data_IF_386436707487
#
_entry.id   IF_386436707487
#
_cell.length_a   1.000
_cell.length_b   1.000
_cell.length_c   1.000
_cell.angle_alpha   90.00
_cell.angle_beta   90.00
_cell.angle_gamma   90.00
#
_symmetry.space_group_name_H-M   'P 1'
#
loop_
_entity.id
_entity.type
_entity.pdbx_description
1 polymer ?
#
# COMPACT_ATOMS: atom_id res chain seq x y z
N UNK A 1 -8.65 1.80 -15.67
CA UNK A 1 -8.23 2.31 -14.31
C UNK A 1 -6.74 2.14 -14.61
N UNK A 2 -6.39 3.45 -13.84
CA UNK A 2 -5.39 4.46 -14.04
C UNK A 2 -4.83 4.77 -12.89
N UNK A 3 -3.58 4.44 -12.35
CA UNK A 3 -2.78 5.11 -11.13
C UNK A 3 -2.83 6.66 -11.32
N UNK A 4 -3.10 6.88 -10.23
CA UNK A 4 -3.12 8.69 -9.95
C UNK A 4 -1.55 8.68 -8.77
N UNK A 5 -1.77 8.30 -7.97
CA UNK A 5 -1.12 8.35 -6.67
C UNK A 5 -1.15 7.68 -5.28
N UNK A 6 0.14 6.96 -4.73
CA UNK A 6 -0.36 6.57 -3.88
C UNK A 6 0.03 7.62 -2.70
N UNK A 7 -0.27 6.52 -0.88
CA UNK A 7 -0.20 7.45 0.17
C UNK A 7 0.47 6.46 1.52
N UNK A 8 0.98 7.02 1.90
CA UNK A 8 1.77 6.13 3.48
C UNK A 8 0.90 6.61 4.35
N UNK A 9 0.32 6.35 4.82
CA UNK A 9 -0.69 6.22 6.03
C UNK A 9 -0.33 5.76 7.59
N UNK A 10 -0.16 6.07 8.76
CA UNK A 10 -0.24 5.66 10.00
C UNK A 10 -1.57 5.72 11.09
N UNK A 11 -1.72 4.85 12.26
CA UNK A 11 -2.14 4.79 12.91
C UNK A 11 -1.73 4.94 13.82
N UNK A 12 -1.84 5.64 15.10
CA UNK A 12 -1.51 5.22 16.89
C UNK A 12 -2.53 4.38 17.55
N UNK A 13 -2.27 3.34 18.35
CA UNK A 13 -3.33 2.50 18.32
C UNK A 13 -2.74 1.94 20.10
N UNK A 14 -3.90 1.48 20.71
CA UNK A 14 -3.48 0.99 22.02
C UNK A 14 -2.66 2.24 23.05
N UNK A 15 -3.68 2.99 23.11
CA UNK A 15 -3.59 4.49 24.10
C UNK A 15 -1.73 4.57 23.74
N UNK A 16 -1.11 4.30 22.51
CA UNK A 16 0.26 4.97 22.29
C UNK A 16 1.22 3.48 22.46
N UNK A 17 0.77 2.67 22.75
CA UNK A 17 1.63 1.55 22.62
C UNK A 17 1.80 0.80 21.15
N UNK A 18 1.28 0.85 20.42
CA UNK A 18 1.30 0.36 18.89
C UNK A 18 1.45 1.66 17.94
N UNK A 19 2.00 1.63 16.86
CA UNK A 19 2.10 2.23 15.41
C UNK A 19 1.59 1.65 14.31
N UNK A 20 0.33 1.12 13.74
CA UNK A 20 -0.18 0.83 12.91
C UNK A 20 0.13 1.42 11.23
N UNK A 21 0.94 1.09 10.41
CA UNK A 21 1.07 1.37 9.27
C UNK A 21 0.78 0.91 7.70
N UNK A 22 0.09 1.70 6.86
CA UNK A 22 -0.01 0.97 5.56
C UNK A 22 0.43 2.28 4.34
N UNK A 23 0.30 1.40 2.91
CA UNK A 23 0.27 2.47 2.25
C UNK A 23 -1.19 2.12 1.18
N UNK A 24 -1.73 3.24 0.69
CA UNK A 24 -3.11 3.34 -0.15
C UNK A 24 -2.80 3.29 -1.52
N UNK A 25 -3.34 3.03 -2.61
CA UNK A 25 -2.85 3.24 -3.87
C UNK A 25 -4.36 3.66 -4.36
N UNK A 26 -4.04 4.83 -5.22
CA UNK A 26 -5.20 5.76 -5.70
C UNK A 26 -5.18 5.65 -6.74
N UNK A 27 -6.71 5.10 -7.54
CA UNK A 27 -6.90 5.22 -8.98
C UNK A 27 -8.30 5.41 -9.37
N UNK A 28 -7.68 5.95 -10.64
CA UNK A 28 -8.54 6.72 -11.31
C UNK A 28 -9.68 5.94 -12.18
N UNK A 29 -11.04 5.69 -12.47
CA UNK A 29 -11.54 4.56 -13.94
C UNK A 29 -12.41 5.56 -14.40
N UNK A 30 -12.60 5.00 -15.27
CA UNK A 30 -14.18 6.10 -16.21
C UNK A 30 -15.20 5.99 -15.68
N UNK A 31 -15.32 5.66 -14.31
CA UNK A 31 -16.90 5.93 -13.54
C UNK A 31 -16.38 6.95 -12.61
N UNK A 32 -17.30 7.44 -11.76
CA UNK A 32 -17.13 8.54 -10.74
C UNK A 32 -16.87 7.93 -9.66
N UNK A 33 -15.54 7.84 -8.96
CA UNK A 33 -15.30 7.41 -8.26
C UNK A 33 -13.25 7.33 -8.43
N UNK A 34 -12.68 7.63 -6.39
CA UNK A 34 -11.33 7.00 -6.51
C UNK A 34 -11.60 5.37 -6.01
N UNK A 35 -10.76 4.27 -6.69
CA UNK A 35 -10.57 3.20 -6.40
C UNK A 35 -9.13 3.29 -5.16
N UNK A 36 -9.36 2.63 -4.29
CA UNK A 36 -8.31 2.92 -3.30
C UNK A 36 -7.86 1.50 -2.88
N UNK A 37 -6.60 1.05 -3.77
CA UNK A 37 -5.84 -0.45 -3.26
C UNK A 37 -4.86 -0.03 -1.85
N UNK A 38 -4.82 -1.26 -1.04
CA UNK A 38 -4.44 -1.25 0.42
C UNK A 38 -2.99 -2.30 0.36
N UNK A 39 -2.21 -1.84 0.84
CA UNK A 39 -1.38 -3.12 1.24
C UNK A 39 -1.86 -4.13 2.70
N UNK A 40 -1.10 -4.32 3.03
CA UNK A 40 -1.52 -5.16 4.76
C UNK A 40 -0.99 -4.17 5.43
N UNK A 41 -1.02 -4.46 6.91
CA UNK A 41 -1.36 -3.50 7.78
C UNK A 41 0.26 -4.06 8.67
N UNK A 42 1.25 -2.91 9.10
CA UNK A 42 2.32 -3.30 9.37
C UNK A 42 2.52 -2.70 10.77
N UNK A 43 2.77 -3.33 11.72
CA UNK A 43 3.28 -3.06 13.58
C UNK A 43 3.99 -2.43 13.40
N UNK A 44 4.81 -0.86 13.57
CA UNK A 44 6.13 -0.49 13.79
C UNK A 44 6.96 -1.19 14.34
N UNK A 45 8.12 -1.59 13.80
CA UNK A 45 8.94 -2.56 14.58
C UNK A 45 9.37 -3.87 14.46
N UNK A 46 7.99 -4.67 14.25
CA UNK A 46 7.90 -5.99 13.33
C UNK A 46 9.11 -6.16 12.86
N UNK A 47 9.17 -7.12 12.27
CA UNK A 47 10.53 -7.86 11.40
C UNK A 47 9.51 -7.35 9.94
N UNK A 48 8.62 -7.65 9.94
CA UNK A 48 7.73 -6.98 8.68
C UNK A 48 7.41 -5.59 8.08
N UNK A 49 7.49 -4.97 8.79
CA UNK A 49 7.54 -3.76 8.80
C UNK A 49 8.78 -3.46 7.70
N UNK A 50 9.79 -3.56 7.33
CA UNK A 50 10.62 -3.10 6.49
C UNK A 50 10.15 -3.44 5.23
N UNK A 51 9.10 -4.57 4.97
CA UNK A 51 8.23 -4.64 3.73
C UNK A 51 7.38 -3.86 3.35
N UNK A 52 6.83 -3.40 3.91
CA UNK A 52 5.99 -1.91 4.20
C UNK A 52 7.14 -0.81 2.86
N UNK A 53 8.26 -0.24 3.91
CA UNK A 53 9.11 0.49 3.24
C UNK A 53 9.77 0.17 1.98
N UNK A 54 9.85 -1.19 1.89
CA UNK A 54 10.49 -1.56 0.35
C UNK A 54 9.52 -1.81 -1.19
N UNK A 55 8.13 -2.33 -0.65
CA UNK A 55 7.75 -3.06 -1.51
C UNK A 55 6.31 -1.75 -1.94
N UNK A 56 5.57 -0.80 -1.06
CA UNK A 56 5.33 0.28 -1.82
C UNK A 56 5.66 0.96 -2.70
N UNK A 57 6.81 1.77 -2.60
CA UNK A 57 7.25 2.36 -3.52
C UNK A 57 7.59 1.44 -5.11
N UNK A 58 7.91 0.36 -4.98
CA UNK A 58 7.95 -0.62 -6.16
C UNK A 58 6.89 -0.58 -6.84
N UNK A 59 5.71 -1.21 -5.96
CA UNK A 59 4.25 -1.19 -6.55
C UNK A 59 3.88 0.54 -7.09
N UNK A 60 4.39 1.24 -6.59
CA UNK A 60 3.88 2.34 -6.82
C UNK A 60 4.48 2.96 -8.59
N UNK A 61 5.82 2.46 -8.46
CA UNK A 61 6.57 2.64 -9.53
C UNK A 61 6.31 1.62 -10.46
N UNK A 62 5.50 0.26 -10.53
CA UNK A 62 5.30 -0.16 -11.08
C UNK A 62 4.06 0.05 -11.80
N UNK A 63 3.06 0.00 -10.76
CA UNK A 63 1.57 0.76 -11.45
C UNK A 63 1.94 2.13 -12.34
N UNK A 64 2.74 3.20 -12.04
CA UNK A 64 3.20 4.26 -12.64
C UNK A 64 3.57 3.76 -14.03
N UNK A 65 4.63 2.46 -14.49
CA UNK A 65 4.81 1.92 -15.66
C UNK A 65 3.86 1.43 -16.70
N UNK A 66 2.32 1.32 -16.37
CA UNK A 66 1.43 0.71 -16.57
C UNK A 66 1.23 -1.04 -16.28
N UNK A 67 1.75 -1.52 -15.18
CA UNK A 67 0.90 -2.55 -14.55
C UNK A 67 0.06 -2.62 -13.73
N UNK A 68 -0.90 -3.92 -14.13
CA UNK A 68 -2.18 -3.51 -13.73
C UNK A 68 -2.20 -3.95 -11.69
N UNK A 69 -3.07 -3.65 -11.48
CA UNK A 69 -3.32 -3.71 -9.80
C UNK A 69 -2.97 -5.50 -9.06
N UNK A 70 -3.87 -6.35 -10.05
CA UNK A 70 -3.72 -7.55 -10.02
C UNK A 70 -2.32 -7.92 -10.00
N UNK A 71 -1.43 -7.35 -10.89
CA UNK A 71 -0.58 -8.13 -11.42
C UNK A 71 0.80 -7.88 -10.09
N UNK A 72 0.59 -6.24 -9.49
CA UNK A 72 1.75 -6.15 -8.60
C UNK A 72 0.93 -6.74 -7.02
N UNK A 73 -0.17 -6.44 -6.61
CA UNK A 73 -0.70 -6.71 -5.65
C UNK A 73 -0.20 -7.93 -5.02
N UNK A 74 -0.24 -9.03 -5.74
CA UNK A 74 0.32 -10.41 -5.29
C UNK A 74 1.67 -10.60 -4.84
N UNK A 75 2.23 -9.68 -5.30
CA UNK A 75 3.98 -9.30 -4.30
C UNK A 75 3.98 -8.74 -2.94
N UNK A 76 2.66 -8.28 -2.41
CA UNK A 76 2.30 -7.71 -1.20
C UNK A 76 2.22 -8.88 -0.19
N UNK A 77 1.51 -10.06 -0.66
CA UNK A 77 0.72 -10.72 -0.15
C UNK A 77 2.28 -11.53 0.89
N UNK A 78 3.35 -11.87 0.32
CA UNK A 78 4.69 -12.66 0.71
C UNK A 78 4.89 -12.05 2.30
N UNK A 79 3.96 -11.38 2.71
CA UNK A 79 4.44 -10.53 4.64
C UNK A 79 3.60 -11.37 5.28
N UNK A 80 4.94 -12.58 5.81
CA UNK A 80 4.46 -13.83 6.64
C UNK A 80 4.37 -13.44 8.07
#
# INVERSE_FOLDING_TARGET
MKFESWRYNYSIVDDGAETWEWAEFFFRDDQPGILVGKSPIYIKGASDYYCLFEDAPKVALALENGATWEEVSGNFREAW
#
